data_IF_822557542979
#
_entry.id   IF_822557542979
#
_cell.length_a   1.000
_cell.length_b   1.000
_cell.length_c   1.000
_cell.angle_alpha   90.00
_cell.angle_beta   90.00
_cell.angle_gamma   90.00
#
_symmetry.space_group_name_H-M   'P 1'
#
loop_
_entity.id
_entity.type
_entity.pdbx_description
1 polymer ?
#
# COMPACT_ATOMS: atom_id res chain seq x y z
N UNK A 1 -41.52 1.11 7.50
CA UNK A 1 -41.93 2.01 7.98
C UNK A 1 -40.45 2.98 8.44
N UNK A 2 -39.70 3.95 7.92
CA UNK A 2 -38.75 4.68 8.46
C UNK A 2 -39.04 5.88 8.90
N UNK A 3 -39.02 5.96 10.17
CA UNK A 3 -39.11 7.89 10.90
C UNK A 3 -38.49 8.32 10.29
N UNK A 4 -39.00 9.48 10.19
CA UNK A 4 -37.95 10.65 9.83
C UNK A 4 -37.30 11.12 10.59
N UNK A 5 -36.17 11.70 10.09
CA UNK A 5 -34.68 12.09 11.17
C UNK A 5 -35.49 13.28 11.78
N UNK A 6 -36.29 14.05 11.82
CA UNK A 6 -36.77 14.73 12.86
C UNK A 6 -37.48 14.33 13.98
N UNK A 7 -38.29 13.11 13.52
CA UNK A 7 -38.70 12.53 14.77
C UNK A 7 -37.33 12.12 15.83
N UNK A 8 -36.29 11.60 15.08
CA UNK A 8 -35.09 11.10 15.85
C UNK A 8 -34.33 12.12 17.07
N UNK A 9 -34.13 13.40 16.45
CA UNK A 9 -33.90 15.20 16.92
C UNK A 9 -34.32 15.23 17.96
N UNK A 10 -35.57 14.66 18.09
CA UNK A 10 -36.29 15.18 19.42
C UNK A 10 -36.53 14.77 20.47
N UNK A 11 -35.63 13.44 20.68
CA UNK A 11 -35.44 12.06 21.78
C UNK A 11 -34.29 12.75 22.62
N UNK A 12 -33.18 13.46 21.76
CA UNK A 12 -32.32 14.14 22.69
C UNK A 12 -31.45 14.74 21.94
N UNK A 13 -32.21 16.63 21.92
CA UNK A 13 -31.37 17.65 21.86
C UNK A 13 -29.80 17.83 22.15
N UNK A 14 -28.66 17.75 21.01
CA UNK A 14 -27.45 18.22 21.69
C UNK A 14 -27.46 19.58 22.56
N UNK A 15 -26.49 20.49 22.86
CA UNK A 15 -26.61 21.67 23.56
C UNK A 15 -26.72 23.00 22.85
N UNK A 16 -28.02 23.08 22.70
CA UNK A 16 -28.34 24.04 21.72
C UNK A 16 -27.17 25.51 21.13
N UNK A 17 -26.42 25.18 20.81
CA UNK A 17 -25.32 26.40 20.49
C UNK A 17 -26.64 27.57 19.85
N UNK A 18 -26.13 28.50 19.92
CA UNK A 18 -27.27 29.89 19.73
C UNK A 18 -26.66 30.54 18.75
N UNK A 19 -27.59 30.87 17.93
CA UNK A 19 -27.76 31.11 16.79
C UNK A 19 -27.20 32.78 16.42
N UNK A 20 -26.55 33.09 15.15
CA UNK A 20 -26.35 34.19 15.05
C UNK A 20 -26.98 35.55 15.03
N UNK A 21 -26.20 36.08 15.44
CA UNK A 21 -27.38 38.13 15.87
C UNK A 21 -28.17 38.55 14.60
N UNK A 22 -27.80 38.34 13.70
CA UNK A 22 -28.37 38.94 12.28
C UNK A 22 -29.77 37.92 12.04
N UNK A 23 -29.62 36.62 12.32
CA UNK A 23 -30.29 35.47 11.96
C UNK A 23 -31.54 35.68 13.36
N UNK A 24 -31.32 36.09 14.26
CA UNK A 24 -31.97 36.14 15.78
C UNK A 24 -32.96 37.36 15.40
N UNK A 25 -32.12 38.64 14.69
CA UNK A 25 -33.17 40.04 14.74
C UNK A 25 -33.84 39.68 13.03
N UNK A 26 -33.63 38.45 12.66
CA UNK A 26 -34.27 38.35 11.44
C UNK A 26 -35.58 37.71 11.83
N UNK A 27 -35.77 36.56 12.59
CA UNK A 27 -36.37 35.29 13.45
C UNK A 27 -36.56 34.35 12.16
N UNK A 28 -35.04 34.44 11.54
CA UNK A 28 -34.74 32.98 11.01
C UNK A 28 -34.01 31.88 11.56
N UNK A 29 -33.73 30.75 10.95
CA UNK A 29 -32.83 29.57 11.14
C UNK A 29 -31.47 29.93 10.92
N UNK A 30 -30.63 29.80 12.03
CA UNK A 30 -29.33 29.68 11.59
C UNK A 30 -28.71 28.60 11.49
N UNK A 31 -27.68 27.82 10.56
CA UNK A 31 -26.78 26.69 10.56
C UNK A 31 -25.79 27.02 11.20
N UNK A 32 -25.47 27.61 12.13
CA UNK A 32 -24.26 27.58 12.90
C UNK A 32 -23.17 27.44 12.25
N UNK A 33 -22.91 27.66 10.42
CA UNK A 33 -21.53 27.70 9.98
C UNK A 33 -20.38 28.85 10.60
N UNK A 34 -19.35 28.92 10.35
CA UNK A 34 -18.54 29.33 11.04
C UNK A 34 -17.37 29.65 9.60
N UNK A 35 -16.47 31.18 9.43
CA UNK A 35 -16.73 32.54 10.21
C UNK A 35 -17.99 33.08 10.14
N UNK A 36 -18.67 32.69 9.02
CA UNK A 36 -20.87 33.11 9.13
C UNK A 36 -21.38 31.76 8.83
N UNK A 37 -22.71 31.90 8.63
CA UNK A 37 -23.74 31.08 8.21
C UNK A 37 -24.25 31.56 6.56
N UNK A 38 -24.20 30.22 6.11
CA UNK A 38 -24.85 30.33 5.01
C UNK A 38 -25.95 31.29 4.56
N UNK A 39 -26.75 31.64 5.30
CA UNK A 39 -28.29 33.19 4.92
C UNK A 39 -27.66 34.53 5.47
N UNK A 40 -26.19 34.48 5.78
CA UNK A 40 -25.74 35.86 6.30
C UNK A 40 -24.21 36.19 5.31
N UNK A 41 -23.86 34.81 4.80
CA UNK A 41 -22.78 35.19 3.68
C UNK A 41 -23.36 35.11 2.38
N UNK A 42 -24.59 34.48 1.92
CA UNK A 42 -25.43 34.91 0.37
C UNK A 42 -25.73 36.13 0.55
N UNK A 43 -26.02 36.67 1.53
CA UNK A 43 -27.17 38.31 1.44
C UNK A 43 -25.76 39.60 1.71
N UNK A 44 -24.50 39.09 2.31
CA UNK A 44 -23.05 39.63 2.78
C UNK A 44 -24.10 40.40 3.64
N UNK A 45 -24.62 39.86 4.98
CA UNK A 45 -25.02 40.70 6.47
C UNK A 45 -23.65 40.51 7.53
N UNK A 46 -23.25 41.54 8.06
CA UNK A 46 -22.08 40.88 9.31
C UNK A 46 -22.87 39.72 10.26
N UNK A 47 -22.33 38.35 10.07
CA UNK A 47 -22.50 37.07 10.89
C UNK A 47 -22.06 37.08 12.05
N UNK A 48 -22.67 37.36 13.27
CA UNK A 48 -21.62 37.86 14.56
C UNK A 48 -22.28 36.88 15.38
N UNK A 49 -21.92 35.68 16.09
CA UNK A 49 -22.10 34.87 16.94
C UNK A 49 -21.99 35.32 18.56
N UNK A 50 -22.96 35.74 19.26
CA UNK A 50 -22.96 36.16 20.49
C UNK A 50 -21.63 35.46 21.67
N UNK A 51 -21.17 35.92 21.61
CA UNK A 51 -19.69 35.62 22.38
C UNK A 51 -20.00 35.36 24.00
N UNK A 52 -20.03 34.46 25.12
CA UNK A 52 -20.50 34.89 26.03
C UNK A 52 -19.63 36.26 26.85
N UNK A 53 -19.74 37.04 26.34
CA UNK A 53 -19.20 38.24 27.00
C UNK A 53 -20.20 38.26 28.41
N UNK A 54 -20.06 37.87 29.82
CA UNK A 54 -19.93 38.61 30.56
C UNK A 54 -19.27 40.03 30.62
N UNK A 55 -19.31 41.22 30.37
CA UNK A 55 -18.05 42.20 30.34
C UNK A 55 -18.11 42.30 31.64
N UNK A 56 -17.01 43.47 32.16
CA UNK A 56 -15.83 43.95 31.43
C UNK A 56 -15.08 44.67 32.54
N UNK A 57 -14.02 44.97 32.14
CA UNK A 57 -13.15 46.00 32.33
C UNK A 57 -12.38 46.15 33.56
N UNK A 58 -11.44 45.93 33.07
CA UNK A 58 -10.04 47.23 34.11
C UNK A 58 -8.52 46.04 34.38
N UNK A 59 -7.46 46.68 33.44
CA UNK A 59 -5.99 47.00 34.01
C UNK A 59 -6.27 48.10 34.83
N UNK A 60 -5.44 47.78 35.94
CA UNK A 60 -4.26 48.02 36.99
C UNK A 60 -4.45 47.86 38.05
N UNK A 61 -3.44 47.55 38.67
CA UNK A 61 -2.82 47.67 39.90
C UNK A 61 -2.97 46.52 41.22
N UNK A 62 -2.28 46.03 41.72
CA UNK A 62 -2.25 45.24 43.22
C UNK A 62 -2.21 46.36 44.58
N UNK A 63 -2.17 45.92 45.60
CA UNK A 63 -2.11 44.75 46.35
C UNK A 63 -3.03 44.16 47.80
N UNK A 64 -2.33 43.15 48.41
CA UNK A 64 -2.77 42.54 49.49
C UNK A 64 -3.59 41.42 50.11
N UNK A 65 -2.95 40.44 50.36
CA UNK A 65 -3.46 39.65 51.05
C UNK A 65 -4.05 39.91 52.36
N UNK A 66 -4.79 38.75 53.76
CA UNK A 66 -4.94 37.51 53.58
C UNK A 66 -6.44 37.30 54.25
N UNK A 67 -6.42 35.52 54.16
CA UNK A 67 -7.11 34.38 54.69
C UNK A 67 -8.41 34.47 54.14
N UNK A 68 -8.60 33.28 54.02
CA UNK A 68 -9.65 32.29 54.57
C UNK A 68 -9.53 30.85 54.01
N UNK A 69 -9.81 29.25 54.36
CA UNK A 69 -9.91 28.10 54.02
C UNK A 69 -11.16 28.23 54.03
N UNK A 70 -11.61 27.14 53.03
CA UNK A 70 -12.44 26.07 53.43
C UNK A 70 -12.68 24.82 51.87
N UNK A 71 -12.15 23.90 52.19
CA UNK A 71 -12.34 22.52 51.97
C UNK A 71 -13.48 21.86 50.79
N UNK A 72 -13.00 21.11 50.31
CA UNK A 72 -13.45 20.26 49.21
C UNK A 72 -14.86 19.61 49.61
N UNK A 73 -15.66 19.76 48.07
CA UNK A 73 -16.34 18.61 47.93
C UNK A 73 -16.46 17.78 46.56
N UNK A 74 -15.73 16.71 46.25
CA UNK A 74 -16.12 16.09 44.70
C UNK A 74 -17.12 15.05 45.75
N UNK A 75 -18.14 14.80 44.24
CA UNK A 75 -18.88 13.70 44.22
C UNK A 75 -18.88 12.64 43.00
N UNK A 76 -18.10 11.58 43.81
CA UNK A 76 -18.27 10.53 43.11
C UNK A 76 -19.87 10.05 42.93
N UNK A 77 -20.77 9.71 41.79
CA UNK A 77 -22.01 9.22 41.82
C UNK A 77 -21.59 7.85 40.04
N UNK A 78 -21.41 6.73 41.13
CA UNK A 78 -22.03 5.85 40.09
C UNK A 78 -22.46 5.35 39.24
N UNK A 79 -22.52 4.28 38.29
CA UNK A 79 -23.84 4.17 37.16
C UNK A 79 -24.62 3.09 37.57
N UNK A 80 -25.68 3.02 37.07
CA UNK A 80 -26.74 1.65 37.09
C UNK A 80 -26.74 1.43 35.66
N UNK A 81 -26.48 0.15 36.00
CA UNK A 81 -26.71 -1.05 35.14
C UNK A 81 -28.29 -1.17 34.29
N UNK A 82 -28.47 -1.16 33.43
CA UNK A 82 -29.54 -2.21 32.78
C UNK A 82 -29.71 -2.00 31.23
N UNK A 83 -30.10 -3.38 30.72
CA UNK A 83 -29.67 -3.93 29.59
C UNK A 83 -30.59 -3.24 28.31
N UNK A 84 -30.03 -3.85 27.22
CA UNK A 84 -30.79 -3.72 25.96
C UNK A 84 -30.64 -2.62 24.49
N UNK A 85 -29.76 -3.11 23.66
CA UNK A 85 -29.63 -2.47 22.79
C UNK A 85 -28.63 -3.65 21.48
N UNK A 86 -29.84 -4.42 20.14
CA UNK A 86 -29.79 -5.12 19.45
C UNK A 86 -28.32 -4.68 18.83
N UNK A 87 -27.83 -6.09 18.53
CA UNK A 87 -26.25 -6.30 17.25
C UNK A 87 -26.96 -5.58 16.13
N UNK A 88 -26.28 -5.45 15.39
CA UNK A 88 -26.40 -5.48 14.20
C UNK A 88 -25.15 -6.06 13.54
N UNK A 89 -25.67 -7.53 12.74
CA UNK A 89 -24.81 -8.51 12.46
C UNK A 89 -24.14 -8.28 11.43
N UNK A 90 -22.65 -8.01 11.15
CA UNK A 90 -21.86 -8.38 9.80
C UNK A 90 -22.04 -9.46 10.25
N UNK A 91 -21.74 -10.18 8.46
CA UNK A 91 -21.74 -11.67 8.14
C UNK A 91 -20.27 -12.17 9.13
N UNK A 92 -20.68 -13.01 10.34
CA UNK A 92 -19.56 -13.74 10.89
C UNK A 92 -19.04 -14.90 9.81
N UNK A 93 -17.58 -14.46 10.07
CA UNK A 93 -16.51 -15.46 9.25
C UNK A 93 -16.32 -17.01 10.28
N UNK A 94 -16.49 -17.80 10.27
CA UNK A 94 -16.09 -19.39 10.91
C UNK A 94 -15.42 -19.63 10.17
N UNK A 95 -13.73 -19.62 11.07
CA UNK A 95 -12.76 -20.15 11.15
C UNK A 95 -12.78 -21.48 11.21
N UNK A 96 -11.94 -22.40 9.66
CA UNK A 96 -11.84 -23.88 10.40
C UNK A 96 -10.65 -23.77 11.12
N UNK A 97 -10.83 -24.63 11.83
CA UNK A 97 -10.07 -24.57 13.21
C UNK A 97 -8.56 -25.42 12.70
N UNK A 98 -7.69 -24.50 13.80
CA UNK A 98 -6.10 -24.47 13.72
C UNK A 98 -5.26 -26.21 12.93
N UNK A 99 -4.60 -26.18 12.08
CA UNK A 99 -3.14 -27.20 12.80
C UNK A 99 -2.17 -26.37 11.74
N UNK A 100 -1.33 -25.71 12.78
CA UNK A 100 -0.03 -24.81 12.41
C UNK A 100 0.83 -25.92 12.17
N UNK A 101 1.59 -25.83 10.90
CA UNK A 101 3.22 -25.92 10.75
C UNK A 101 3.99 -25.56 10.89
N UNK A 102 4.79 -26.11 11.75
CA UNK A 102 5.54 -25.61 12.81
C UNK A 102 6.69 -25.57 11.81
N UNK A 103 7.34 -24.27 10.84
CA UNK A 103 8.72 -24.38 10.25
C UNK A 103 9.93 -24.43 10.95
N UNK A 104 10.40 -25.74 10.98
CA UNK A 104 12.11 -25.65 11.24
C UNK A 104 12.97 -25.05 10.36
N UNK A 105 13.86 -24.42 10.90
CA UNK A 105 14.97 -23.43 9.87
C UNK A 105 15.86 -25.13 9.56
N UNK A 106 16.03 -25.17 8.52
CA UNK A 106 17.17 -26.44 8.14
C UNK A 106 18.04 -25.67 7.57
N UNK A 107 19.29 -26.35 7.57
CA UNK A 107 20.52 -25.82 7.64
C UNK A 107 20.99 -26.36 5.72
N UNK A 108 21.83 -25.05 5.48
CA UNK A 108 22.03 -25.42 3.84
C UNK A 108 23.16 -26.31 3.80
N UNK A 109 22.97 -27.84 2.83
CA UNK A 109 24.41 -28.31 2.29
C UNK A 109 24.09 -28.16 0.78
N UNK A 110 25.04 -27.82 0.09
CA UNK A 110 25.82 -28.01 -1.07
C UNK A 110 25.50 -29.37 -1.93
N UNK A 111 24.56 -29.38 -3.11
CA UNK A 111 24.52 -30.21 -4.15
C UNK A 111 24.93 -29.71 -5.40
N UNK A 112 25.48 -29.01 -6.32
CA UNK A 112 25.57 -28.85 -7.55
C UNK A 112 25.17 -30.34 -8.07
N UNK A 113 24.00 -29.72 -9.38
CA UNK A 113 23.73 -30.94 -10.81
C UNK A 113 23.33 -30.03 -11.65
N UNK A 114 23.89 -29.89 -12.65
CA UNK A 114 23.42 -29.26 -13.60
C UNK A 114 22.53 -29.91 -14.85
N UNK A 115 21.17 -29.50 -14.88
CA UNK A 115 20.61 -30.11 -16.15
C UNK A 115 19.66 -30.16 -15.59
N UNK A 116 18.18 -29.17 -16.35
CA UNK A 116 17.08 -28.80 -16.65
C UNK A 116 16.38 -27.61 -17.12
N UNK A 117 16.56 -26.92 -17.71
CA UNK A 117 16.31 -25.68 -18.49
C UNK A 117 14.58 -25.97 -18.32
N UNK A 118 14.43 -25.19 -16.97
CA UNK A 118 12.35 -25.18 -16.72
C UNK A 118 12.56 -23.89 -16.53
N UNK A 119 10.94 -23.51 -17.07
CA UNK A 119 10.31 -22.22 -17.40
C UNK A 119 10.69 -21.02 -16.29
N UNK A 120 11.17 -21.49 -15.05
CA UNK A 120 11.86 -20.39 -14.19
C UNK A 120 12.43 -19.22 -14.71
N UNK A 121 13.50 -19.64 -15.35
CA UNK A 121 14.35 -18.80 -16.04
C UNK A 121 13.82 -17.20 -16.91
N UNK A 122 12.66 -17.87 -17.33
CA UNK A 122 11.83 -16.17 -17.95
C UNK A 122 11.25 -15.03 -17.00
N UNK A 123 11.70 -15.25 -15.68
CA UNK A 123 11.33 -14.86 -14.25
C UNK A 123 12.54 -13.69 -13.80
N UNK A 124 13.23 -14.67 -13.55
CA UNK A 124 14.58 -14.88 -12.94
C UNK A 124 16.25 -14.29 -14.23
N UNK A 125 15.44 -13.86 -15.19
CA UNK A 125 16.77 -13.20 -16.11
C UNK A 125 16.41 -11.26 -15.60
N UNK A 126 16.92 -10.71 -14.61
CA UNK A 126 16.73 -9.56 -14.24
C UNK A 126 18.18 -8.89 -14.48
N UNK A 127 19.08 -9.86 -14.33
CA UNK A 127 20.59 -9.95 -15.30
C UNK A 127 21.46 -10.96 -15.91
N UNK A 128 22.15 -10.56 -16.55
CA UNK A 128 22.31 -11.20 -17.77
C UNK A 128 23.59 -12.01 -17.17
N UNK A 129 24.14 -13.60 -16.95
CA UNK A 129 24.97 -14.52 -16.01
C UNK A 129 26.67 -13.46 -17.05
N UNK A 130 26.70 -12.84 -16.46
CA UNK A 130 28.35 -12.64 -16.41
C UNK A 130 28.89 -13.54 -15.14
N UNK A 131 29.51 -14.08 -15.53
CA UNK A 131 30.56 -14.92 -14.24
C UNK A 131 31.49 -14.16 -14.17
N UNK A 132 31.68 -13.08 -13.48
CA UNK A 132 32.71 -12.59 -13.32
C UNK A 132 33.40 -14.35 -11.62
N UNK A 133 34.49 -14.73 -12.54
CA UNK A 133 34.89 -15.69 -11.24
C UNK A 133 36.35 -14.76 -10.74
N UNK A 134 35.78 -14.12 -9.08
CA UNK A 134 36.84 -13.88 -8.77
C UNK A 134 37.37 -14.43 -8.03
N UNK A 135 38.50 -14.67 -8.64
CA UNK A 135 39.83 -16.17 -7.92
C UNK A 135 40.22 -15.46 -6.85
N UNK A 136 39.74 -16.00 -5.91
CA UNK A 136 40.15 -16.39 -4.49
C UNK A 136 41.81 -15.91 -4.37
N UNK A 137 42.40 -14.97 -3.96
CA UNK A 137 43.73 -15.11 -3.28
C UNK A 137 43.49 -15.12 -2.02
N UNK A 138 43.69 -16.13 -1.01
CA UNK A 138 43.86 -16.41 0.01
C UNK A 138 45.64 -15.88 0.32
N UNK A 139 45.26 -14.07 1.09
CA UNK A 139 46.49 -14.11 1.71
C UNK A 139 46.27 -13.97 3.06
N UNK A 140 47.27 -15.32 3.72
CA UNK A 140 47.37 -15.74 5.35
C UNK A 140 48.53 -14.69 5.24
N UNK A 141 48.19 -13.97 6.75
CA UNK A 141 49.34 -12.88 6.80
C UNK A 141 49.86 -12.86 8.56
N UNK A 142 50.11 -13.50 8.60
CA UNK A 142 51.23 -14.09 9.87
C UNK A 142 51.88 -12.94 10.74
N UNK A 143 51.47 -12.28 12.44
CA UNK A 143 52.20 -11.52 12.35
C UNK A 143 53.78 -11.53 13.42
N UNK A 144 54.16 -10.19 12.47
CA UNK A 144 55.41 -9.51 13.24
C UNK A 144 55.74 -8.32 13.44
N UNK A 145 56.19 -7.96 14.47
CA UNK A 145 56.27 -5.97 14.60
C UNK A 145 57.73 -5.45 13.97
N UNK A 146 57.41 -4.14 13.92
CA UNK A 146 57.85 -2.87 13.71
C UNK A 146 59.30 -2.56 12.88
N UNK A 147 59.13 -1.91 12.45
CA UNK A 147 60.39 -0.31 12.08
C UNK A 147 59.63 0.85 10.91
N UNK A 148 59.40 2.20 12.02
CA UNK A 148 59.99 3.54 11.55
C UNK A 148 59.30 3.53 10.61
N UNK A 149 58.66 4.95 10.35
CA UNK A 149 58.09 5.71 9.54
C UNK A 149 59.03 6.87 8.31
N UNK A 150 58.41 7.76 7.54
CA UNK A 150 58.81 8.66 7.09
C UNK A 150 57.58 9.36 6.76
N UNK A 151 56.98 10.49 7.01
CA UNK A 151 56.70 11.66 6.85
C UNK A 151 55.52 12.23 5.73
N UNK A 152 53.90 12.20 5.90
CA UNK A 152 53.01 12.52 5.28
C UNK A 152 52.67 13.47 4.22
N UNK A 153 53.21 13.45 2.62
CA UNK A 153 52.62 14.59 1.95
C UNK A 153 51.23 14.60 1.72
N UNK A 154 50.77 15.35 1.41
CA UNK A 154 48.66 15.88 1.49
C UNK A 154 48.03 14.65 0.32
N UNK A 155 47.42 14.13 1.32
CA UNK A 155 46.39 13.34 0.37
C UNK A 155 45.66 13.48 -0.64
N UNK A 156 46.61 13.93 -2.03
CA UNK A 156 45.52 13.91 -3.24
C UNK A 156 44.84 12.92 -2.91
N UNK A 157 43.16 13.63 -3.54
CA UNK A 157 42.42 13.12 -3.18
C UNK A 157 42.10 12.02 -5.28
N UNK A 158 42.96 10.97 -5.18
CA UNK A 158 42.80 10.16 -6.29
C UNK A 158 41.35 9.14 -5.79
N UNK A 159 40.19 9.79 -6.83
CA UNK A 159 38.55 8.96 -6.79
C UNK A 159 39.70 7.67 -7.72
N UNK A 160 39.79 6.76 -7.19
CA UNK A 160 40.10 5.85 -8.14
C UNK A 160 38.51 5.11 -8.36
N UNK A 161 38.21 5.38 -9.26
CA UNK A 161 36.77 4.74 -10.30
C UNK A 161 37.38 3.27 -10.09
N UNK A 162 37.18 2.41 -9.69
CA UNK A 162 37.53 0.92 -9.82
C UNK A 162 36.79 0.47 -10.98
N UNK A 163 37.40 0.33 -12.32
CA UNK A 163 36.67 -0.52 -13.26
C UNK A 163 35.02 -1.41 -13.51
N UNK A 164 35.00 -2.02 -11.67
CA UNK A 164 33.84 -2.42 -11.71
C UNK A 164 32.76 -2.02 -10.96
N UNK A 165 33.06 -1.03 -10.65
CA UNK A 165 32.11 -0.30 -10.10
C UNK A 165 31.11 0.61 -11.62
N UNK A 166 32.19 1.18 -12.65
CA UNK A 166 31.80 1.77 -13.66
C UNK A 166 30.76 1.16 -14.33
N UNK A 167 31.28 -0.87 -14.13
CA UNK A 167 30.52 -1.42 -15.24
C UNK A 167 29.40 -1.73 -14.27
N UNK A 168 29.06 -1.67 -13.22
CA UNK A 168 27.77 -2.22 -12.21
C UNK A 168 26.99 -0.95 -12.70
N UNK A 169 26.88 0.14 -12.33
CA UNK A 169 26.43 1.12 -13.20
C UNK A 169 25.61 1.47 -14.73
N UNK A 170 26.98 0.90 -14.89
CA UNK A 170 26.39 0.69 -16.70
C UNK A 170 25.38 -0.76 -16.93
N UNK A 171 25.52 -1.50 -16.23
CA UNK A 171 24.80 -2.53 -16.63
C UNK A 171 23.02 -2.03 -15.29
N UNK A 172 23.17 -1.95 -14.53
CA UNK A 172 22.07 -1.10 -13.44
C UNK A 172 21.14 0.37 -14.62
N UNK A 173 21.74 0.76 -15.26
CA UNK A 173 21.60 1.49 -16.04
C UNK A 173 20.56 1.06 -17.69
N UNK A 174 21.52 -0.17 -18.08
CA UNK A 174 20.69 -0.56 -19.16
C UNK A 174 19.32 -1.62 -18.65
N UNK A 175 19.76 -2.20 -17.24
CA UNK A 175 18.12 -2.71 -16.91
C UNK A 175 17.24 -1.83 -16.51
N UNK A 176 17.64 -0.60 -16.23
CA UNK A 176 16.43 0.12 -15.90
C UNK A 176 15.54 0.71 -16.82
N UNK A 177 16.21 1.21 -18.20
CA UNK A 177 15.74 1.62 -19.22
C UNK A 177 15.40 1.07 -20.34
N UNK A 178 16.06 -0.59 -20.38
CA UNK A 178 15.48 -1.51 -20.98
C UNK A 178 14.31 -2.20 -20.60
N UNK A 179 13.81 -2.62 -18.94
CA UNK A 179 12.80 -3.45 -18.60
C UNK A 179 12.07 -2.43 -17.33
N UNK A 180 12.61 -1.55 -16.39
CA UNK A 180 12.58 -1.21 -15.48
C UNK A 180 11.88 0.05 -15.50
N UNK A 181 11.68 0.93 -16.43
CA UNK A 181 11.37 2.32 -16.80
C UNK A 181 10.21 2.32 -16.80
N UNK A 182 9.21 1.58 -17.40
CA UNK A 182 7.86 1.72 -17.47
C UNK A 182 7.54 1.70 -16.07
N UNK A 183 7.63 0.34 -15.54
CA UNK A 183 7.46 0.06 -14.18
C UNK A 183 7.33 0.98 -13.36
N UNK A 184 8.73 2.06 -13.05
CA UNK A 184 9.45 2.79 -12.11
C UNK A 184 8.49 4.21 -12.61
N UNK A 185 8.24 4.84 -13.64
CA UNK A 185 7.36 5.84 -13.73
C UNK A 185 5.51 5.52 -13.19
N UNK A 186 5.10 4.00 -13.58
CA UNK A 186 3.70 3.72 -13.22
C UNK A 186 4.06 3.76 -11.57
N UNK A 187 4.90 3.11 -11.15
CA UNK A 187 5.01 3.06 -9.43
C UNK A 187 4.90 4.73 -8.94
N UNK A 188 5.83 5.36 -9.25
CA UNK A 188 6.46 7.05 -9.08
C UNK A 188 4.75 7.57 -9.37
N UNK A 189 4.25 7.12 -10.51
CA UNK A 189 2.45 8.12 -10.25
C UNK A 189 1.58 7.96 -9.30
N UNK A 190 1.60 6.47 -8.65
CA UNK A 190 0.79 6.06 -7.33
C UNK A 190 0.23 7.11 -6.43
N UNK A 191 0.94 8.12 -5.79
CA UNK A 191 0.51 8.81 -5.14
C UNK A 191 -0.80 10.15 -5.75
N UNK A 192 -0.05 10.10 -7.34
CA UNK A 192 -1.11 11.38 -7.31
C UNK A 192 -2.44 10.28 -8.22
N UNK A 193 -2.15 9.14 -8.57
CA UNK A 193 -3.25 8.40 -9.04
C UNK A 193 -4.05 8.17 -8.16
N UNK A 194 -4.09 8.10 -6.85
CA UNK A 194 -4.38 7.86 -5.47
C UNK A 194 -5.56 8.98 -5.02
N UNK A 195 -4.96 9.91 -5.25
CA UNK A 195 -5.49 11.65 -5.07
C UNK A 195 -6.95 12.15 -5.88
N UNK A 196 -6.02 11.59 -6.94
CA UNK A 196 -7.31 12.28 -8.41
C UNK A 196 -8.26 11.21 -8.75
N UNK A 197 -8.06 9.69 -8.63
CA UNK A 197 -9.03 8.53 -8.75
C UNK A 197 -9.36 7.55 -8.21
N UNK A 198 -8.26 7.59 -6.72
CA UNK A 198 -9.13 6.77 -5.93
C UNK A 198 -8.42 4.91 -5.65
N UNK A 199 -7.25 5.57 -6.94
CA UNK A 199 -7.01 4.34 -7.46
C UNK A 199 -5.76 4.00 -7.82
N UNK A 200 -4.85 3.12 -7.22
CA UNK A 200 -3.26 2.88 -8.16
C UNK A 200 -3.28 1.15 -8.74
N UNK A 201 -2.24 1.02 -9.47
CA UNK A 201 -2.12 -0.48 -10.27
C UNK A 201 -2.43 -1.76 -9.19
N UNK A 202 -2.24 -1.80 -8.11
CA UNK A 202 -2.18 -2.64 -7.23
C UNK A 202 -3.82 -1.98 -5.99
N UNK A 203 -4.39 -0.69 -5.92
CA UNK A 203 -5.37 -0.61 -5.48
C UNK A 203 -6.84 0.09 -6.04
N UNK A 204 -7.57 -1.02 -6.48
CA UNK A 204 -8.64 -0.98 -7.20
C UNK A 204 -9.59 -0.03 -6.41
N UNK A 205 -10.22 0.85 -7.67
CA UNK A 205 -11.19 2.16 -7.24
C UNK A 205 -12.11 1.80 -6.28
N UNK A 206 -12.85 0.63 -6.42
CA UNK A 206 -14.62 0.30 -5.30
C UNK A 206 -13.87 0.25 -3.85
N UNK A 207 -12.25 -0.74 -3.67
CA UNK A 207 -11.85 -0.96 -2.58
C UNK A 207 -12.15 -0.59 -1.35
N UNK A 208 -12.46 0.98 -1.60
CA UNK A 208 -12.86 1.97 0.02
C UNK A 208 -14.05 2.27 0.50
N UNK A 209 -14.79 1.87 -0.90
CA UNK A 209 -15.85 2.81 -1.15
C UNK A 209 -17.11 2.56 -0.22
N UNK A 210 -17.29 1.76 1.15
CA UNK A 210 -17.80 1.41 1.57
C UNK A 210 -17.21 1.74 3.33
N UNK A 211 -16.26 2.32 2.87
CA UNK A 211 -15.34 2.91 4.09
C UNK A 211 -13.84 2.57 3.88
N UNK A 212 -13.17 4.06 4.34
CA UNK A 212 -11.74 4.00 4.37
C UNK A 212 -10.99 3.76 5.19
N UNK A 213 -10.28 3.03 5.80
CA UNK A 213 -9.62 3.10 6.87
C UNK A 213 -8.61 4.40 6.99
N UNK A 214 -8.58 4.64 8.52
CA UNK A 214 -7.76 5.76 8.70
C UNK A 214 -6.70 6.44 7.99
N UNK A 215 -5.57 4.84 8.43
CA UNK A 215 -3.86 5.09 7.78
C UNK A 215 -4.15 5.45 6.25
N UNK A 216 -5.08 4.77 5.71
CA UNK A 216 -5.23 4.99 4.18
C UNK A 216 -5.76 6.39 3.95
N UNK A 217 -6.68 7.52 4.40
CA UNK A 217 -7.14 8.66 4.90
C UNK A 217 -5.71 9.68 5.10
N UNK A 218 -5.60 8.98 6.32
CA UNK A 218 -4.01 9.88 6.74
C UNK A 218 -2.88 9.80 5.18
N UNK A 219 -3.10 8.65 4.39
CA UNK A 219 -1.79 8.73 3.30
C UNK A 219 -2.49 9.19 2.10
N UNK A 220 -3.58 9.33 1.83
CA UNK A 220 -4.27 10.26 0.69
C UNK A 220 -4.16 11.62 1.06
N UNK A 221 -4.62 11.87 2.51
CA UNK A 221 -4.05 13.51 2.87
C UNK A 221 -2.40 13.85 2.26
N UNK A 222 -1.46 12.77 2.87
CA UNK A 222 0.03 13.31 2.85
C UNK A 222 0.57 12.85 1.19
N UNK A 223 -0.32 12.82 0.44
CA UNK A 223 -0.11 12.35 -1.28
C UNK A 223 -0.56 13.78 -1.84
N UNK A 224 -1.98 14.17 -1.10
CA UNK A 224 -2.21 16.16 -1.62
C UNK A 224 -1.58 16.72 -0.88
N UNK A 225 -0.69 16.29 0.33
CA UNK A 225 0.16 17.56 0.80
C UNK A 225 1.44 17.81 0.05
N UNK A 226 1.73 16.40 -0.77
CA UNK A 226 2.90 16.29 -1.60
C UNK A 226 2.71 16.72 -2.67
N UNK A 227 2.04 16.01 -3.48
CA UNK A 227 1.44 16.92 -4.71
C UNK A 227 1.87 18.50 -5.06
N UNK A 228 1.41 19.34 -3.64
CA UNK A 228 1.52 20.75 -3.27
C UNK A 228 2.63 20.86 -2.72
N UNK A 229 3.65 20.37 -3.06
CA UNK A 229 5.09 20.41 -2.08
C UNK A 229 6.13 21.29 -3.01
N UNK A 230 6.54 22.26 -2.54
CA UNK A 230 7.46 23.31 -2.90
C UNK A 230 8.70 23.87 -1.98
N UNK A 231 9.77 24.26 -2.71
CA UNK A 231 10.90 24.43 -1.94
C UNK A 231 10.60 25.13 -0.27
N UNK A 232 9.50 26.17 -0.60
CA UNK A 232 9.61 26.49 0.99
C UNK A 232 8.65 26.06 2.21
N UNK A 233 7.92 24.42 1.47
CA UNK A 233 7.01 23.70 2.26
C UNK A 233 7.80 21.76 2.54
N UNK A 234 9.13 21.97 1.71
CA UNK A 234 9.25 20.80 1.56
C UNK A 234 9.77 19.90 3.10
N UNK A 235 10.12 20.51 3.55
CA UNK A 235 10.57 19.90 5.16
C UNK A 235 9.42 19.72 6.23
N UNK A 236 7.85 20.30 6.04
CA UNK A 236 6.82 20.31 6.55
C UNK A 236 6.35 19.04 6.22
N UNK A 237 5.98 19.58 4.78
CA UNK A 237 5.65 17.49 4.09
C UNK A 237 5.83 16.64 4.55
N UNK A 238 7.47 16.26 4.60
CA UNK A 238 8.32 15.35 4.86
C UNK A 238 8.36 14.87 6.50
N UNK A 239 8.37 16.19 6.82
CA UNK A 239 7.87 15.72 8.60
C UNK A 239 6.52 15.32 8.87
N UNK A 240 5.66 15.68 8.26
CA UNK A 240 4.09 14.93 7.97
C UNK A 240 4.18 13.57 8.02
N UNK A 241 4.57 13.13 6.75
CA UNK A 241 4.85 11.34 6.05
C UNK A 241 5.77 11.13 7.25
N UNK A 242 6.87 11.38 7.96
CA UNK A 242 7.64 10.87 8.67
C UNK A 242 6.57 10.74 9.91
N UNK A 243 6.02 11.55 10.68
CA UNK A 243 4.51 11.33 11.58
C UNK A 243 3.90 10.36 11.27
N UNK A 244 2.94 10.11 10.34
CA UNK A 244 2.45 9.23 9.65
C UNK A 244 3.10 7.82 9.91
N UNK A 245 4.14 8.12 9.32
CA UNK A 245 4.73 6.36 9.37
C UNK A 245 5.11 5.67 10.89
N UNK A 246 5.67 6.99 11.17
CA UNK A 246 6.18 6.44 12.90
C UNK A 246 4.72 5.46 13.71
N UNK A 247 3.51 6.97 13.28
CA UNK A 247 2.30 6.55 13.98
C UNK A 247 2.29 5.11 13.72
N UNK A 248 1.99 4.65 12.24
CA UNK A 248 1.65 3.15 11.80
C UNK A 248 2.08 2.01 12.32
N UNK A 249 3.72 2.33 12.20
CA UNK A 249 4.86 1.70 12.42
C UNK A 249 4.96 1.15 14.04
N UNK A 250 4.66 2.32 15.14
CA UNK A 250 3.93 1.85 16.53
C UNK A 250 2.40 1.27 16.67
N UNK A 251 1.62 1.48 15.96
CA UNK A 251 0.36 0.35 16.02
C UNK A 251 0.11 -0.93 16.17
N UNK A 252 -0.45 -1.59 16.99
CA UNK A 252 -0.37 -2.56 17.33
C UNK A 252 -1.04 -3.68 15.63
N UNK A 253 -0.68 -5.05 14.82
CA UNK A 253 -1.01 -5.24 14.06
C UNK A 253 -2.46 -5.63 13.98
N UNK A 254 -3.13 -5.18 12.52
CA UNK A 254 -4.74 -4.96 12.60
C UNK A 254 -5.59 -6.57 12.86
N UNK A 255 -6.32 -6.80 12.86
CA UNK A 255 -6.75 -7.96 13.16
C UNK A 255 -7.83 -8.32 11.30
N UNK A 256 -8.20 -7.00 11.14
CA UNK A 256 -9.38 -7.10 10.32
C UNK A 256 -8.20 -7.32 8.35
N UNK A 257 -8.72 -8.22 7.59
CA UNK A 257 -7.94 -8.11 6.30
C UNK A 257 -7.65 -7.10 5.48
N UNK A 258 -8.85 -5.98 5.55
CA UNK A 258 -8.87 -4.93 4.57
C UNK A 258 -8.16 -4.04 5.79
N UNK A 259 -8.07 -3.87 7.17
CA UNK A 259 -7.11 -3.00 7.34
C UNK A 259 -5.59 -3.50 7.46
N UNK A 260 -5.36 -4.81 7.74
CA UNK A 260 -3.80 -5.17 6.95
C UNK A 260 -3.34 -4.84 5.87
N UNK A 261 -4.06 -4.90 4.85
CA UNK A 261 -4.43 -4.16 3.10
C UNK A 261 -3.87 -2.86 3.53
N UNK A 262 -4.90 -1.60 4.01
CA UNK A 262 -4.79 -0.46 4.01
C UNK A 262 -3.50 -0.27 4.87
N UNK A 263 -2.81 -0.50 5.77
CA UNK A 263 -1.82 -0.12 6.56
C UNK A 263 -0.88 -0.91 5.39
N UNK A 264 -0.70 -1.97 4.76
CA UNK A 264 0.40 -2.09 3.82
C UNK A 264 0.34 -1.16 2.72
N UNK A 265 -0.85 -0.75 1.79
CA UNK A 265 -0.80 0.14 0.96
C UNK A 265 -0.32 1.80 1.36
N UNK A 266 -0.86 2.55 2.53
CA UNK A 266 -0.63 3.33 3.48
C UNK A 266 1.36 3.83 3.20
N UNK A 267 1.55 2.35 3.64
CA UNK A 267 3.24 2.39 4.07
C UNK A 267 4.15 2.22 2.69
N UNK A 268 3.22 1.73 2.05
CA UNK A 268 3.81 1.83 -0.09
C UNK A 268 4.02 3.40 -0.34
N UNK A 269 2.63 3.52 -0.24
CA UNK A 269 2.93 4.96 -1.09
C UNK A 269 3.69 5.95 0.15
N UNK A 270 3.98 6.37 0.88
CA UNK A 270 4.88 6.94 1.94
C UNK A 270 6.02 6.22 1.62
N UNK A 271 6.77 5.09 1.27
CA UNK A 271 8.01 4.43 0.87
C UNK A 271 8.03 5.18 -0.82
N UNK A 272 7.42 4.99 -1.42
CA UNK A 272 7.28 5.62 -2.77
C UNK A 272 7.84 6.63 -3.05
N UNK A 273 6.80 7.88 -1.81
CA UNK A 273 6.99 9.43 -1.84
C UNK A 273 8.44 9.46 -1.71
N UNK A 274 9.01 9.18 -0.38
CA UNK A 274 10.22 9.13 0.48
C UNK A 274 11.53 8.76 -0.72
N UNK A 275 11.17 7.19 -1.10
CA UNK A 275 12.20 6.79 -1.75
C UNK A 275 12.77 7.81 -3.45
N UNK A 276 11.81 8.26 -4.03
CA UNK A 276 11.90 8.22 -5.21
C UNK A 276 11.80 9.93 -5.38
N UNK A 277 11.74 10.81 -4.76
CA UNK A 277 11.27 12.34 -4.24
C UNK A 277 12.60 12.66 -5.05
N UNK A 278 13.67 12.41 -4.66
CA UNK A 278 15.26 12.86 -5.21
C UNK A 278 15.73 13.55 -3.88
N UNK A 279 15.21 13.70 -2.49
CA UNK A 279 15.88 14.35 -1.08
C UNK A 279 16.52 13.20 -0.73
N UNK A 280 17.74 12.95 -0.02
CA UNK A 280 18.79 12.35 0.33
C UNK A 280 18.21 12.01 1.63
N UNK A 281 17.67 12.53 2.84
CA UNK A 281 16.77 13.06 3.92
C UNK A 281 16.13 11.58 4.11
N UNK A 282 14.81 12.15 3.11
CA UNK A 282 13.75 11.53 2.72
C UNK A 282 13.72 9.59 2.31
N UNK A 283 14.60 9.90 1.44
CA UNK A 283 15.83 8.56 0.72
C UNK A 283 16.05 7.71 2.08
N UNK A 284 16.68 8.07 2.83
CA UNK A 284 17.62 7.85 4.11
C UNK A 284 16.30 7.06 4.89
N UNK A 285 15.12 8.25 5.29
CA UNK A 285 14.02 7.89 6.07
C UNK A 285 13.44 6.40 5.56
N UNK A 286 12.91 6.36 4.36
CA UNK A 286 12.15 5.25 3.63
C UNK A 286 13.28 4.03 4.24
N UNK A 287 14.55 4.10 3.89
CA UNK A 287 15.45 3.04 4.59
C UNK A 287 15.55 2.79 6.03
N UNK A 288 15.40 3.67 6.72
CA UNK A 288 15.01 3.38 8.38
C UNK A 288 13.45 2.71 8.47
N UNK A 289 12.56 3.21 7.61
CA UNK A 289 11.51 2.37 7.72
C UNK A 289 11.09 1.30 6.80
N UNK A 290 11.91 0.72 6.23
CA UNK A 290 11.41 -0.32 5.09
C UNK A 290 11.08 -1.64 6.00
N UNK A 291 11.95 -2.26 6.88
CA UNK A 291 11.11 -2.70 7.63
C UNK A 291 9.38 -3.22 8.33
N UNK A 292 8.95 -2.03 8.32
CA UNK A 292 7.79 -1.72 8.86
C UNK A 292 7.14 -2.41 7.77
N UNK A 293 7.21 -1.58 6.18
CA UNK A 293 6.27 -1.77 5.25
C UNK A 293 6.90 -3.36 4.95
N UNK A 294 7.76 -3.85 5.15
CA UNK A 294 8.03 -5.46 4.63
C UNK A 294 6.88 -6.65 6.01
N UNK A 295 7.20 -6.04 7.02
CA UNK A 295 6.39 -6.62 7.76
C UNK A 295 5.04 -6.83 7.63
N UNK A 296 4.18 -5.64 7.34
CA UNK A 296 3.30 -5.01 7.07
C UNK A 296 2.37 -6.09 5.50
N UNK A 297 3.31 -6.09 4.87
CA UNK A 297 3.46 -6.66 3.33
C UNK A 297 3.07 -7.99 3.63
N UNK A 298 3.92 -9.15 4.46
CA UNK A 298 4.24 -10.06 4.93
C UNK A 298 3.42 -11.02 5.87
N UNK A 299 2.51 -9.79 6.27
CA UNK A 299 1.35 -10.17 7.32
C UNK A 299 0.08 -10.18 6.30
N UNK A 300 0.07 -9.97 5.04
CA UNK A 300 -1.17 -10.28 4.05
C UNK A 300 -0.72 -11.87 3.68
N UNK A 301 0.21 -12.19 4.05
CA UNK A 301 0.38 -13.39 3.04
C UNK A 301 -0.69 -14.84 4.06
N UNK A 302 -1.14 -14.02 5.46
CA UNK A 302 -2.16 -15.40 6.36
C UNK A 302 -3.27 -15.21 5.94
N UNK A 303 -3.96 -14.29 4.83
CA UNK A 303 -5.03 -14.65 4.09
C UNK A 303 -5.21 -14.69 2.62
N UNK A 304 -4.06 -14.53 2.07
CA UNK A 304 -4.08 -14.29 0.94
C UNK A 304 -4.46 -15.81 0.15
N UNK A 305 -5.71 -16.05 -0.52
CA UNK A 305 -6.12 -17.08 -0.89
C UNK A 305 -5.25 -17.00 -2.75
N UNK A 306 -4.63 -18.19 -2.86
CA UNK A 306 -4.49 -18.50 -4.52
C UNK A 306 -5.27 -19.57 -4.94
N UNK A 307 -6.34 -18.74 -6.45
CA UNK A 307 -7.02 -20.23 -7.24
C UNK A 307 -5.74 -20.83 -7.91
N UNK A 308 -5.64 -21.79 -7.10
CA UNK A 308 -5.03 -22.81 -7.66
C UNK A 308 -5.01 -24.03 -9.34
N UNK A 309 -4.92 -23.43 -9.88
CA UNK A 309 -5.12 -24.61 -10.87
C UNK A 309 -4.81 -26.32 -10.79
N UNK A 310 -5.40 -27.01 -11.01
CA UNK A 310 -5.86 -28.25 -10.36
C UNK A 310 -4.29 -28.87 -10.84
N UNK A 311 -3.22 -29.13 -9.90
CA UNK A 311 -2.39 -30.55 -10.17
C UNK A 311 -0.78 -29.81 -9.97
N UNK A 312 -0.59 -28.74 -9.91
CA UNK A 312 0.74 -28.15 -9.48
C UNK A 312 1.03 -28.02 -8.05
N UNK A 313 1.64 -29.31 -7.19
CA UNK A 313 2.33 -29.27 -6.37
C UNK A 313 2.81 -28.11 -5.61
N UNK A 314 2.44 -27.63 -4.56
CA UNK A 314 3.66 -26.75 -3.54
C UNK A 314 4.92 -26.69 -3.77
N UNK A 315 5.21 -25.47 -3.66
CA UNK A 315 6.49 -25.07 -3.37
C UNK A 315 6.79 -25.82 -1.74
N UNK A 316 6.52 -26.73 -1.44
CA UNK A 316 6.19 -27.13 -0.34
C UNK A 316 6.65 -28.26 -0.18
N UNK A 317 7.88 -28.81 -0.19
CA UNK A 317 8.38 -30.43 -0.63
C UNK A 317 7.38 -31.38 0.27
N UNK A 318 6.92 -32.34 -0.65
CA UNK A 318 6.22 -33.78 0.53
C UNK A 318 5.59 -34.19 1.56
N UNK A 319 4.63 -34.01 1.26
CA UNK A 319 4.23 -35.38 1.34
C UNK A 319 2.64 -35.64 0.76
N UNK A 320 2.71 -37.20 0.06
CA UNK A 320 1.51 -37.59 -1.10
C UNK A 320 0.64 -37.64 0.05
N UNK A 321 -0.90 -36.69 0.01
CA UNK A 321 -2.00 -36.62 0.71
C UNK A 321 -2.73 -36.57 -0.32
N UNK A 322 -3.73 -37.82 -1.24
CA UNK A 322 -4.39 -38.53 -1.68
C UNK A 322 -5.84 -37.87 -0.97
N UNK A 323 -6.48 -36.87 -1.56
CA UNK A 323 -7.47 -36.31 -0.95
C UNK A 323 -8.06 -35.33 -1.99
N UNK A 324 -8.97 -35.31 -2.69
CA UNK A 324 -10.27 -34.55 -3.09
C UNK A 324 -10.07 -34.04 -4.34
N UNK A 325 -9.97 -34.76 -5.58
CA UNK A 325 -10.16 -34.30 -7.02
C UNK A 325 -11.49 -33.27 -6.82
N UNK A 326 -11.38 -32.06 -7.36
CA UNK A 326 -12.42 -31.57 -7.81
C UNK A 326 -11.64 -30.31 -9.00
N UNK A 327 -11.94 -31.04 -10.33
CA UNK A 327 -12.67 -30.36 -11.45
C UNK A 327 -12.71 -29.19 -11.88
N UNK A 328 -12.31 -29.22 -12.90
CA UNK A 328 -12.16 -28.53 -13.98
C UNK A 328 -13.34 -27.42 -13.54
N UNK A 329 -13.25 -25.82 -13.23
CA UNK A 329 -13.74 -24.76 -12.40
C UNK A 329 -14.86 -24.80 -13.22
N UNK A 330 -16.13 -25.08 -12.93
CA UNK A 330 -17.39 -24.93 -13.80
C UNK A 330 -17.08 -23.01 -13.50
N UNK A 331 -16.75 -22.33 -14.48
CA UNK A 331 -17.35 -20.41 -14.31
C UNK A 331 -17.96 -20.22 -13.74
N UNK A 332 -17.66 -19.92 -12.50
CA UNK A 332 -19.14 -19.73 -11.78
C UNK A 332 -19.83 -18.77 -12.08
N UNK A 333 -21.06 -18.88 -12.75
CA UNK A 333 -22.26 -17.65 -12.87
C UNK A 333 -22.56 -17.22 -12.07
N UNK A 334 -22.17 -15.59 -12.58
CA UNK A 334 -22.69 -14.28 -11.28
C UNK A 334 -24.18 -13.87 -11.95
N UNK A 335 -24.89 -14.86 -10.73
CA UNK A 335 -26.51 -13.59 -11.05
C UNK A 335 -26.60 -12.45 -11.68
N UNK A 336 -27.30 -11.69 -12.40
CA UNK A 336 -27.53 -9.97 -12.27
C UNK A 336 -28.33 -9.98 -11.65
N UNK A 337 -29.64 -10.22 -11.12
CA UNK A 337 -30.54 -10.40 -10.53
C UNK A 337 -30.46 -11.64 -9.90
N UNK A 338 -31.12 -11.49 -8.45
CA UNK A 338 -31.25 -9.93 -7.53
C UNK A 338 -29.79 -10.25 -7.38
N UNK A 339 -28.95 -8.95 -7.75
CA UNK A 339 -27.49 -8.53 -7.49
C UNK A 339 -26.64 -9.06 -6.51
N UNK A 340 -27.34 -8.91 -5.07
CA UNK A 340 -26.73 -9.02 -4.22
C UNK A 340 -24.82 -10.21 -4.25
N UNK A 341 -26.20 -11.51 -4.04
CA UNK A 341 -24.74 -12.52 -4.24
C UNK A 341 -23.38 -12.00 -5.29
N UNK A 342 -23.60 -11.16 -5.93
CA UNK A 342 -22.79 -10.97 -7.38
C UNK A 342 -22.14 -9.69 -6.42
N UNK A 343 -22.79 -8.75 -6.32
CA UNK A 343 -22.30 -7.56 -5.33
C UNK A 343 -20.97 -8.28 -4.16
N UNK A 344 -21.80 -8.60 -3.40
CA UNK A 344 -20.66 -9.48 -2.25
C UNK A 344 -19.55 -10.31 -2.87
N UNK A 345 -19.72 -11.09 -3.83
CA UNK A 345 -18.52 -11.74 -4.76
C UNK A 345 -17.48 -10.94 -4.92
N UNK A 346 -18.05 -9.71 -5.90
CA UNK A 346 -16.97 -8.59 -6.11
C UNK A 346 -16.28 -7.92 -5.42
N UNK A 347 -17.05 -7.66 -4.34
CA UNK A 347 -16.54 -6.76 -3.23
C UNK A 347 -15.62 -7.52 -2.30
N UNK A 348 -15.40 -9.36 -2.74
CA UNK A 348 -14.38 -9.84 -1.77
C UNK A 348 -13.33 -10.35 -3.19
N UNK A 349 -13.75 -10.41 -4.06
CA UNK A 349 -12.60 -10.59 -5.27
C UNK A 349 -12.06 -8.88 -5.23
N UNK A 350 -12.14 -8.23 -4.90
CA UNK A 350 -11.67 -6.67 -5.42
C UNK A 350 -10.49 -6.99 -4.00
N UNK A 351 -11.03 -7.06 -2.80
CA UNK A 351 -10.11 -7.30 -2.01
C UNK A 351 -8.59 -8.04 -1.70
N UNK A 352 -9.28 -9.17 -2.20
CA UNK A 352 -8.15 -10.31 -2.60
C UNK A 352 -7.15 -9.80 -3.60
N UNK A 353 -7.99 -9.03 -4.75
CA UNK A 353 -6.91 -9.04 -6.28
C UNK A 353 -6.27 -7.84 -5.90
N UNK A 354 -6.49 -6.92 -4.71
CA UNK A 354 -5.79 -5.87 -4.41
C UNK A 354 -4.98 -5.81 -3.67
N UNK A 355 -4.82 -6.73 -2.68
CA UNK A 355 -4.33 -7.60 -2.07
C UNK A 355 -2.66 -8.09 -2.28
N UNK A 356 -2.90 -9.43 -3.70
CA UNK A 356 -2.19 -9.88 -4.01
C UNK A 356 -1.18 -8.81 -4.89
N UNK A 357 -1.98 -8.13 -5.92
CA UNK A 357 -0.68 -6.76 -6.44
C UNK A 357 -0.17 -5.76 -5.73
N UNK A 358 -0.96 -5.50 -4.53
CA UNK A 358 -0.04 -4.90 -3.64
C UNK A 358 1.00 -5.32 -2.70
N UNK A 359 1.44 -6.75 -2.56
CA UNK A 359 1.99 -7.78 -2.76
C UNK A 359 3.29 -7.85 -3.13
N UNK A 360 2.64 -7.90 -4.91
CA UNK A 360 3.27 -8.14 -5.92
C UNK A 360 4.20 -6.66 -6.05
N UNK A 361 3.58 -5.82 -5.78
CA UNK A 361 4.23 -3.76 -5.96
C UNK A 361 4.67 -3.50 -4.97
N UNK A 362 4.64 -4.03 -3.71
CA UNK A 362 6.01 -3.90 -2.40
C UNK A 362 6.86 -4.62 -3.39
N UNK A 363 7.44 -5.73 -3.22
CA UNK A 363 8.04 -6.39 -3.86
C UNK A 363 9.04 -5.73 -4.78
N UNK A 364 8.32 -5.41 -6.00
CA UNK A 364 8.76 -5.26 -7.17
C UNK A 364 9.59 -3.41 -6.66
N UNK A 365 8.62 -2.75 -5.92
CA UNK A 365 9.25 -1.77 -5.79
C UNK A 365 10.54 -1.44 -5.19
N UNK A 366 10.58 -2.23 -3.67
CA UNK A 366 11.76 -3.31 -3.00
C UNK A 366 12.66 -2.87 -3.57
N UNK A 367 12.31 -4.96 -4.90
CA UNK A 367 13.50 -4.64 -5.85
C UNK A 367 14.37 -3.65 -6.43
N UNK A 368 13.09 -2.89 -7.51
CA UNK A 368 13.85 -1.73 -8.39
C UNK A 368 14.75 -0.85 -7.00
N UNK A 369 14.27 -1.07 -5.67
CA UNK A 369 14.88 0.57 -4.82
C UNK A 369 16.37 -0.17 -4.99
N UNK A 370 16.60 -1.35 -4.73
CA UNK A 370 17.63 -2.27 -4.40
C UNK A 370 18.43 -1.96 -5.25
N UNK A 371 18.20 -2.25 -6.43
CA UNK A 371 18.79 -2.15 -7.78
C UNK A 371 19.76 -1.20 -8.11
N UNK A 372 18.79 0.18 -7.71
CA UNK A 372 18.96 1.82 -8.08
C UNK A 372 19.92 2.29 -6.77
N UNK A 373 20.03 1.64 -5.90
CA UNK A 373 21.31 2.28 -5.01
C UNK A 373 22.60 1.56 -5.06
N UNK A 374 22.25 0.51 -5.89
CA UNK A 374 23.79 -0.32 -6.57
C UNK A 374 24.31 -1.31 -5.55
N UNK A 375 22.54 -2.08 -4.98
CA UNK A 375 22.84 -3.28 -4.24
C UNK A 375 22.46 -3.97 -5.36
N UNK A 376 23.70 -4.66 -6.15
CA UNK A 376 22.78 -6.27 -6.98
C UNK A 376 22.49 -7.31 -6.14
N UNK A 377 21.09 -7.93 -6.42
CA UNK A 377 20.41 -8.86 -5.52
C UNK A 377 21.35 -10.00 -6.00
N UNK A 378 22.29 -10.64 -4.93
CA UNK A 378 23.48 -11.90 -4.93
C UNK A 378 22.03 -13.26 -5.02
N UNK A 379 20.80 -12.97 -4.28
CA UNK A 379 19.71 -14.20 -4.66
C UNK A 379 18.33 -13.03 -4.36
N UNK A 380 17.49 -13.57 -5.29
CA UNK A 380 15.94 -13.14 -4.78
C UNK A 380 15.08 -14.47 -4.57
N UNK A 381 14.76 -14.87 -3.30
CA UNK A 381 14.05 -16.18 -2.57
C UNK A 381 12.82 -16.25 -4.11
N UNK A 382 12.72 -17.39 -5.10
CA UNK A 382 12.11 -17.29 -5.92
C UNK A 382 10.35 -17.67 -5.08
N UNK A 383 10.23 -18.04 -4.07
CA UNK A 383 8.90 -18.69 -3.08
C UNK A 383 8.70 -17.36 -2.93
N UNK A 384 9.55 -16.05 -2.65
CA UNK A 384 8.60 -15.08 -2.87
C UNK A 384 7.88 -14.13 -3.58
N UNK A 385 8.51 -14.90 -4.63
CA UNK A 385 8.01 -13.89 -6.14
C UNK A 385 6.67 -14.95 -6.52
N UNK A 386 7.08 -16.23 -7.03
CA UNK A 386 6.71 -17.59 -7.98
C UNK A 386 5.36 -18.14 -7.03
N UNK A 387 5.24 -18.33 -5.79
CA UNK A 387 3.74 -19.32 -5.80
C UNK A 387 2.63 -18.21 -5.24
N UNK A 388 2.86 -17.01 -5.51
CA UNK A 388 1.56 -16.21 -5.48
C UNK A 388 1.35 -15.77 -6.76
N UNK A 389 -0.37 -16.29 -7.44
CA UNK A 389 -1.29 -15.48 -8.58
C UNK A 389 -1.74 -14.30 -8.16
N UNK A 390 -1.98 -13.59 -9.61
CA UNK A 390 -2.74 -12.58 -9.89
C UNK A 390 -3.53 -12.58 -10.99
N UNK A 391 -4.38 -11.71 -11.27
CA UNK A 391 -6.02 -11.67 -12.26
C UNK A 391 -5.19 -10.90 -13.24
N UNK A 392 -4.40 -11.49 -14.72
CA UNK A 392 -4.46 -10.77 -15.76
C UNK A 392 -6.05 -10.54 -16.31
N UNK A 393 -6.79 -9.42 -15.99
CA UNK A 393 -7.94 -9.17 -16.98
C UNK A 393 -8.10 -7.46 -16.46
N UNK A 394 -7.91 -6.81 -17.79
CA UNK A 394 -8.23 -5.04 -17.73
C UNK A 394 -9.60 -5.34 -17.10
N UNK A 395 -10.28 -6.40 -17.91
CA UNK A 395 -11.21 -5.87 -17.95
C UNK A 395 -12.70 -6.08 -16.80
N UNK A 396 -11.73 -7.47 -15.78
CA UNK A 396 -12.55 -7.22 -14.58
C UNK A 396 -11.82 -6.00 -13.82
N UNK A 397 -10.47 -5.58 -14.07
CA UNK A 397 -10.01 -4.87 -12.46
C UNK A 397 -10.36 -3.38 -12.89
N UNK A 398 -11.00 -2.67 -13.95
CA UNK A 398 -11.36 -1.67 -14.12
C UNK A 398 -13.13 -1.85 -14.58
N UNK A 399 -13.89 -2.80 -13.80
CA UNK A 399 -15.18 -3.13 -13.61
C UNK A 399 -16.06 -1.27 -12.52
N UNK A 400 -16.84 -1.09 -13.00
CA UNK A 400 -17.02 0.22 -12.44
C UNK A 400 -17.89 -0.35 -11.32
N UNK A 401 -18.86 -1.19 -11.41
CA UNK A 401 -19.75 -1.96 -10.55
C UNK A 401 -19.36 -3.47 -10.88
N UNK A 402 -20.61 -3.98 -9.67
CA UNK A 402 -21.02 -5.74 -9.86
C UNK A 402 -21.91 -6.12 -11.02
N UNK A 403 -22.78 -5.14 -11.84
CA UNK A 403 -22.85 -5.67 -13.13
C UNK A 403 -22.12 -5.56 -14.40
N UNK A 404 -21.37 -4.84 -14.04
CA UNK A 404 -20.30 -4.61 -15.22
C UNK A 404 -19.47 -5.90 -15.11
N UNK A 405 -18.83 -6.06 -13.68
CA UNK A 405 -17.78 -7.08 -13.42
C UNK A 405 -18.48 -8.47 -13.78
N UNK A 406 -19.67 -8.87 -13.60
CA UNK A 406 -20.45 -9.93 -13.88
C UNK A 406 -20.44 -10.42 -15.50
N UNK A 407 -20.81 -8.86 -16.45
CA UNK A 407 -20.55 -9.04 -17.35
C UNK A 407 -19.39 -9.59 -18.32
N UNK A 408 -17.97 -9.00 -17.61
CA UNK A 408 -16.95 -9.21 -18.11
C UNK A 408 -16.21 -10.64 -17.60
N UNK A 409 -16.83 -11.16 -16.45
CA UNK A 409 -16.63 -12.30 -15.82
C UNK A 409 -16.87 -13.39 -17.00
N UNK A 410 -18.47 -13.01 -17.17
CA UNK A 410 -18.76 -13.99 -18.23
C UNK A 410 -18.79 -13.90 -19.54
N UNK A 411 -18.16 -13.20 -20.38
CA UNK A 411 -18.29 -12.47 -21.45
C UNK A 411 -16.30 -12.05 -22.02
N UNK A 412 -15.31 -12.14 -21.26
CA UNK A 412 -14.02 -11.88 -21.38
C UNK A 412 -13.45 -13.33 -20.77
N UNK A 413 -12.29 -13.05 -21.55
CA UNK A 413 -10.98 -14.25 -21.08
C UNK A 413 -10.31 -13.20 -19.64
N UNK A 414 -10.37 -14.15 -18.79
CA UNK A 414 -9.57 -13.78 -17.55
C UNK A 414 -8.27 -14.75 -17.46
N UNK A 415 -7.24 -14.42 -16.95
CA UNK A 415 -5.68 -15.48 -16.92
C UNK A 415 -5.42 -14.96 -15.58
N UNK A 416 -5.29 -16.49 -14.90
CA UNK A 416 -4.93 -16.52 -13.51
C UNK A 416 -3.66 -16.83 -13.90
N UNK A 417 -2.61 -15.49 -13.56
CA UNK A 417 -0.91 -15.75 -13.73
C UNK A 417 -0.41 -16.58 -12.62
N UNK A 418 0.69 -17.25 -12.94
CA UNK A 418 0.84 -17.59 -11.75
C UNK A 418 2.74 -17.56 -12.22
N UNK A 419 3.81 -17.80 -11.75
CA UNK A 419 5.25 -18.36 -11.74
C UNK A 419 5.23 -19.30 -13.14
N UNK A 420 4.15 -20.49 -12.94
CA UNK A 420 4.54 -21.41 -14.24
C UNK A 420 3.74 -21.20 -15.33
N UNK A 421 2.78 -20.66 -15.41
CA UNK A 421 2.48 -20.11 -16.49
C UNK A 421 2.34 -19.04 -17.11
N UNK A 422 3.24 -18.10 -16.83
CA UNK A 422 3.40 -16.58 -17.19
C UNK A 422 3.64 -16.39 -18.71
N UNK A 423 4.66 -17.19 -19.16
CA UNK A 423 5.12 -16.84 -20.38
C UNK A 423 3.94 -17.64 -21.56
N UNK A 424 3.16 -18.52 -21.39
CA UNK A 424 1.86 -19.23 -21.92
C UNK A 424 1.01 -17.84 -21.69
N UNK A 425 0.99 -17.45 -21.13
CA UNK A 425 -0.70 -16.07 -20.86
C UNK A 425 0.15 -15.13 -21.62
N UNK A 426 1.41 -14.79 -21.67
CA UNK A 426 2.06 -13.93 -22.37
C UNK A 426 2.00 -13.92 -23.91
N UNK A 427 1.76 -15.53 -24.33
CA UNK A 427 1.47 -16.06 -25.57
C UNK A 427 0.25 -15.87 -26.24
N UNK A 428 -0.81 -15.98 -25.09
CA UNK A 428 -2.26 -15.71 -25.50
C UNK A 428 -3.14 -14.46 -25.07
N UNK A 429 -2.34 -13.56 -24.42
CA UNK A 429 -3.67 -12.63 -24.03
C UNK A 429 -3.40 -11.94 -25.00
N UNK A 430 -4.54 -11.25 -25.41
CA UNK A 430 -4.66 -9.60 -26.05
C UNK A 430 -4.13 -8.37 -25.41
N UNK A 431 -3.92 -7.35 -25.86
CA UNK A 431 -3.28 -6.26 -25.65
C UNK A 431 -4.04 -5.56 -24.86
N UNK A 432 -5.54 -5.60 -24.91
CA UNK A 432 -6.75 -5.14 -23.80
C UNK A 432 -7.01 -5.75 -22.74
N UNK A 433 -6.42 -6.87 -22.74
CA UNK A 433 -6.29 -8.05 -21.09
C UNK A 433 -5.35 -7.24 -20.36
N UNK A 434 -4.52 -6.47 -20.94
CA UNK A 434 -3.24 -5.68 -20.01
C UNK A 434 -4.14 -4.38 -19.35
N UNK A 435 -3.90 -4.81 -17.75
CA UNK A 435 -4.20 -3.22 -17.30
C UNK A 435 -2.47 -2.94 -16.96
N UNK A 436 -2.54 -2.18 -15.85
CA UNK A 436 -1.37 -1.04 -15.79
C UNK A 436 -0.60 -1.58 -15.31
N UNK A 437 -0.78 -2.55 -14.28
CA UNK A 437 0.07 -3.63 -13.44
C UNK A 437 0.68 -4.75 -14.12
N UNK A 438 -0.27 -5.49 -15.11
CA UNK A 438 0.25 -6.22 -15.53
C UNK A 438 1.13 -6.07 -17.13
N UNK A 439 1.25 -4.71 -17.36
CA UNK A 439 2.23 -3.70 -18.27
C UNK A 439 3.72 -3.81 -17.73
N UNK A 440 3.43 -3.30 -16.55
CA UNK A 440 4.70 -3.18 -14.91
C UNK A 440 5.24 -4.83 -15.22
N UNK A 441 3.95 -5.62 -15.18
CA UNK A 441 4.66 -7.08 -14.94
C UNK A 441 5.62 -7.57 -16.32
N UNK A 442 4.60 -6.97 -17.48
CA UNK A 442 5.37 -7.52 -19.12
C UNK A 442 6.24 -6.96 -19.38
N UNK A 443 6.84 -4.96 -19.10
CA UNK A 443 8.24 -5.16 -19.45
C UNK A 443 8.70 -5.28 -18.40
N UNK A 444 8.92 -5.67 -17.42
CA UNK A 444 9.76 -6.13 -16.42
C UNK A 444 10.41 -7.51 -17.12
N UNK A 445 9.32 -8.44 -17.70
CA UNK A 445 9.55 -9.79 -18.14
C UNK A 445 10.15 -10.16 -19.32
N UNK A 446 9.62 -8.76 -20.23
CA UNK A 446 10.43 -8.89 -21.49
C UNK A 446 10.91 -7.85 -21.60
N UNK A 447 11.35 -6.57 -21.46
CA UNK A 447 11.51 -5.63 -22.19
C UNK A 447 10.60 -4.90 -22.62
N UNK A 448 11.15 -4.01 -22.64
CA UNK A 448 9.94 -2.73 -23.14
C UNK A 448 9.98 -2.53 -24.72
N UNK A 449 10.82 -2.91 -25.93
CA UNK A 449 10.84 -3.28 -27.04
C UNK A 449 10.56 -4.45 -27.04
N UNK A 450 10.55 -5.38 -26.66
CA UNK A 450 9.58 -6.66 -27.13
C UNK A 450 8.17 -6.47 -26.66
N UNK A 451 7.71 -5.86 -25.13
CA UNK A 451 6.52 -5.87 -24.94
C UNK A 451 5.82 -4.65 -26.18
N UNK A 452 6.54 -3.68 -26.65
CA UNK A 452 5.48 -2.86 -27.55
C UNK A 452 5.99 -4.03 -28.64
N UNK A 453 6.61 -5.06 -29.26
CA UNK A 453 6.69 -4.91 -30.84
C UNK A 453 5.51 -6.31 -30.57
N UNK A 454 5.28 -7.24 -29.19
CA UNK A 454 4.02 -8.08 -29.08
C UNK A 454 2.98 -7.35 -29.19
N UNK A 455 2.77 -5.71 -28.46
CA UNK A 455 1.41 -4.91 -28.65
C UNK A 455 1.02 -4.80 -29.85
N UNK A 456 2.08 -4.22 -31.03
CA UNK A 456 2.18 -4.37 -32.11
C UNK A 456 1.61 -4.85 -32.95
N UNK A 457 2.37 -6.72 -32.75
CA UNK A 457 1.76 -7.51 -33.58
C UNK A 457 0.17 -8.24 -33.38
N UNK A 458 -0.27 -7.60 -32.54
CA UNK A 458 -2.02 -8.05 -31.82
C UNK A 458 -2.70 -6.35 -32.07
N UNK A 459 -2.06 -5.64 -32.88
CA UNK A 459 -3.04 -4.78 -33.12
C UNK A 459 -3.45 -3.45 -32.21
N UNK A 460 -2.63 -3.63 -30.77
CA UNK A 460 -2.35 -2.92 -29.99
C UNK A 460 -1.68 -1.69 -29.60
N UNK A 461 -1.48 -0.67 -28.99
CA UNK A 461 -0.37 0.11 -28.02
C UNK A 461 0.18 0.02 -26.76
N UNK A 462 1.44 -0.37 -26.44
CA UNK A 462 1.67 -0.39 -25.11
C UNK A 462 1.51 0.77 -24.46
#
# INVERSE_FOLDING_TARGET
MMRSISALERTNPPPRRKSCAACIKAKRRCDNGQPACLRCSRRRITCQYPSNSTGGTGMATAPATPGAEITALVPSAQVPSSDAVAENHMPTWTQPQDSRPSYATAPLQDMADTDNLSNAEILWDFLPPTTVTLGGHSASASLTPAAQQPTPAPPAFSVLSNSSTLRTVEIVAKIIDTRLLYGLEAIKAAPRQMVLEMQTPWAHASLYREGMPRCMLDAVGCCALYMAKTEANAAVVFSAIDARVRDIAGEPEPAAPAEKLARAQALLLYYIIRAFDGDISARAAAERSRPALENATLSLLSYMTFDRPDGETSCGGGDGGAGGGGALTERRVLPLHPIGPTRDFWASWVLMESTRRTFLTTFITLQMYRLLAGDLPLDCDPNLYLCHSWTLSAHLWTAADAVDFAVAWRDRRHFVSTATNLARIITEAQPDDYDTFGKIVLTGSLGIEESKGLFASRGGVL
#
